data_IF_074804712146
#
_entry.id   IF_074804712146
#
_cell.length_a   1.000
_cell.length_b   1.000
_cell.length_c   1.000
_cell.angle_alpha   90.00
_cell.angle_beta   90.00
_cell.angle_gamma   90.00
#
_symmetry.space_group_name_H-M   'P 1'
#
loop_
_entity.id
_entity.type
_entity.pdbx_description
1 polymer ?
#
# COMPACT_ATOMS: atom_id res chain seq x y z
N UNK A 1 -8.97 19.03 -1.89
CA UNK A 1 -8.00 18.27 -2.31
C UNK A 1 -8.59 17.76 -3.18
N UNK A 2 -7.80 16.73 -4.06
CA UNK A 2 -7.51 16.44 -5.39
C UNK A 2 -7.14 14.45 -4.77
N UNK A 3 -7.95 13.43 -4.79
CA UNK A 3 -7.77 12.33 -4.31
C UNK A 3 -7.20 11.51 -5.27
N UNK A 4 -6.83 10.06 -4.56
CA UNK A 4 -5.99 9.25 -5.27
C UNK A 4 -4.86 9.09 -4.78
N UNK A 5 -3.78 7.61 -4.11
CA UNK A 5 -2.55 7.83 -3.71
C UNK A 5 -2.33 6.61 -4.10
N UNK A 6 -3.10 5.50 -4.86
CA UNK A 6 -2.47 4.06 -5.33
C UNK A 6 -3.11 4.50 -6.63
N UNK A 7 -1.88 4.78 -7.47
CA UNK A 7 -1.57 4.93 -8.91
C UNK A 7 -0.28 4.54 -9.88
N UNK A 8 -0.43 4.10 -11.18
CA UNK A 8 0.46 4.14 -11.87
C UNK A 8 0.51 4.82 -12.94
N UNK A 9 1.55 5.02 -14.07
CA UNK A 9 1.25 5.76 -15.15
C UNK A 9 2.70 5.42 -15.95
N UNK A 10 2.73 6.18 -17.22
CA UNK A 10 4.03 6.46 -18.09
C UNK A 10 4.01 8.03 -18.36
N UNK A 11 5.60 8.01 -17.93
CA UNK A 11 6.29 9.30 -17.25
C UNK A 11 6.20 10.31 -18.95
N UNK A 12 5.26 11.28 -18.85
CA UNK A 12 4.95 11.90 -20.03
C UNK A 12 6.38 13.51 -20.04
N UNK A 13 6.68 13.75 -18.77
CA UNK A 13 7.69 14.95 -18.88
C UNK A 13 8.14 14.70 -17.03
N UNK A 14 9.63 15.21 -17.77
CA UNK A 14 10.69 15.29 -16.19
C UNK A 14 10.87 16.44 -15.92
N UNK A 15 10.91 16.92 -15.07
CA UNK A 15 11.94 18.30 -14.11
C UNK A 15 13.13 18.09 -14.23
N UNK A 16 13.75 19.43 -14.64
CA UNK A 16 15.53 19.44 -14.87
C UNK A 16 16.19 19.14 -14.42
N UNK A 17 15.73 18.55 -12.60
CA UNK A 17 17.08 18.01 -11.46
C UNK A 17 16.76 16.69 -11.94
N UNK A 18 15.47 16.07 -12.66
CA UNK A 18 15.09 14.36 -12.58
C UNK A 18 16.70 13.95 -13.04
N UNK A 19 17.02 12.68 -12.84
CA UNK A 19 18.25 12.05 -13.81
C UNK A 19 18.15 10.94 -14.08
N UNK A 20 17.45 9.92 -13.25
CA UNK A 20 17.18 8.79 -13.04
C UNK A 20 16.00 8.07 -13.90
N UNK A 21 14.97 8.79 -14.01
CA UNK A 21 13.50 8.58 -15.09
C UNK A 21 13.60 9.52 -16.01
N UNK A 22 13.16 9.26 -16.79
CA UNK A 22 12.62 9.75 -18.40
C UNK A 22 11.18 9.16 -19.02
N UNK A 23 10.63 10.32 -20.15
CA UNK A 23 9.98 9.72 -20.36
C UNK A 23 9.69 8.99 -21.25
N UNK A 24 8.42 7.98 -20.81
CA UNK A 24 8.17 6.41 -21.10
C UNK A 24 8.30 5.73 -20.13
N UNK A 25 9.14 6.16 -19.34
CA UNK A 25 9.34 5.14 -18.00
C UNK A 25 7.55 4.92 -17.92
N UNK A 26 7.35 3.84 -17.30
CA UNK A 26 6.52 3.18 -16.63
C UNK A 26 6.55 2.94 -14.83
N UNK A 27 6.08 3.43 -13.90
CA UNK A 27 6.03 3.86 -12.65
C UNK A 27 4.65 3.69 -11.98
N UNK A 28 5.05 3.09 -10.71
CA UNK A 28 3.84 3.37 -9.76
C UNK A 28 4.08 4.16 -8.98
N UNK A 29 3.26 4.76 -8.21
CA UNK A 29 3.32 6.20 -7.18
C UNK A 29 3.61 5.29 -5.82
N UNK A 30 4.47 5.60 -5.17
CA UNK A 30 4.25 5.46 -3.64
C UNK A 30 4.04 6.93 -2.73
N UNK A 31 3.05 6.87 -1.98
CA UNK A 31 2.71 8.07 -1.18
C UNK A 31 3.70 8.41 0.09
N UNK A 32 4.70 7.75 0.16
CA UNK A 32 5.75 8.09 1.57
C UNK A 32 6.65 8.48 0.85
N UNK A 33 7.25 9.38 0.09
CA UNK A 33 8.39 10.29 -0.41
C UNK A 33 9.30 10.08 0.21
N UNK A 34 10.48 10.77 0.02
CA UNK A 34 11.43 10.25 1.48
C UNK A 34 12.75 11.97 0.80
N UNK A 35 13.48 12.38 1.37
CA UNK A 35 14.11 14.07 0.95
C UNK A 35 15.44 13.36 1.54
N UNK A 36 15.51 12.09 1.72
CA UNK A 36 17.48 11.11 1.79
C UNK A 36 17.85 12.32 2.79
N UNK A 37 18.17 13.26 3.42
CA UNK A 37 19.12 14.11 4.08
C UNK A 37 18.09 14.78 5.81
N UNK A 38 16.88 14.55 6.23
CA UNK A 38 16.87 14.43 7.21
C UNK A 38 16.77 13.27 8.17
N UNK A 39 16.58 13.65 9.32
CA UNK A 39 17.59 12.69 10.61
C UNK A 39 16.33 11.54 10.54
N UNK A 40 15.18 11.17 10.55
CA UNK A 40 14.53 9.98 10.32
C UNK A 40 15.39 8.94 8.60
N UNK A 41 15.48 10.17 7.71
CA UNK A 41 15.61 9.48 6.29
C UNK A 41 17.35 9.04 6.71
N UNK A 42 18.68 9.60 7.48
CA UNK A 42 19.40 9.17 7.80
C UNK A 42 19.29 7.93 8.60
N UNK A 43 18.63 8.21 9.77
CA UNK A 43 18.50 7.16 10.84
C UNK A 43 17.83 6.03 10.34
N UNK A 44 17.41 5.63 8.54
CA UNK A 44 17.50 4.18 8.33
C UNK A 44 15.39 4.36 8.35
N UNK A 45 14.73 5.40 8.44
CA UNK A 45 13.34 5.63 8.30
C UNK A 45 12.82 6.86 7.51
N UNK A 46 13.19 6.36 6.14
CA UNK A 46 12.93 7.11 5.08
C UNK A 46 11.09 7.51 5.21
N UNK A 47 10.45 6.22 5.37
CA UNK A 47 9.02 6.23 5.78
C UNK A 47 8.61 7.48 6.49
N UNK A 48 9.15 7.95 7.74
CA UNK A 48 8.87 8.77 8.47
C UNK A 48 9.57 10.35 8.03
N UNK A 49 9.70 10.51 6.68
CA UNK A 49 10.47 11.82 6.09
C UNK A 49 10.04 13.27 6.64
N UNK A 50 10.90 14.26 7.83
CA UNK A 50 10.22 15.36 8.02
C UNK A 50 9.81 16.04 7.05
N UNK A 51 10.76 16.05 5.97
CA UNK A 51 9.71 16.82 4.87
C UNK A 51 8.84 16.81 4.34
N UNK A 52 8.99 15.51 3.84
CA UNK A 52 7.56 14.79 2.96
C UNK A 52 6.15 14.68 4.21
N UNK A 53 6.53 14.70 5.28
CA UNK A 53 4.94 15.17 6.81
C UNK A 53 5.09 16.47 6.69
N UNK A 54 5.76 17.45 6.70
CA UNK A 54 5.28 19.15 6.86
C UNK A 54 4.82 19.53 5.27
N UNK A 55 5.01 19.05 4.13
CA UNK A 55 4.53 19.07 3.04
C UNK A 55 3.19 18.35 3.11
N UNK A 56 2.90 17.05 3.23
CA UNK A 56 1.78 16.56 2.94
C UNK A 56 0.17 17.16 4.13
N UNK A 57 1.01 17.67 5.36
CA UNK A 57 0.45 17.94 6.20
C UNK A 57 -0.54 19.65 5.20
N UNK A 58 0.36 20.19 4.70
CA UNK A 58 -0.32 21.60 3.92
C UNK A 58 -0.64 21.56 2.57
N UNK A 59 -0.85 19.44 2.22
CA UNK A 59 -1.70 19.62 0.75
C UNK A 59 -0.40 19.91 -0.29
N UNK A 60 0.83 19.59 -0.41
CA UNK A 60 1.64 20.39 -0.89
C UNK A 60 3.00 18.90 -1.48
N UNK A 61 3.82 19.37 -2.31
CA UNK A 61 4.69 18.62 -3.05
C UNK A 61 5.93 19.00 -1.77
N UNK A 62 6.97 17.95 -1.66
CA UNK A 62 7.70 18.78 -1.13
C UNK A 62 8.80 19.46 -1.70
N UNK A 63 8.68 19.95 -3.03
CA UNK A 63 9.27 20.74 -3.40
C UNK A 63 8.43 22.16 -3.39
N UNK A 64 7.42 22.05 -2.43
CA UNK A 64 6.68 23.58 -2.28
C UNK A 64 5.65 23.95 -3.13
N UNK A 65 4.40 24.37 -2.80
CA UNK A 65 3.31 24.39 -2.83
C UNK A 65 2.32 23.25 -3.73
N UNK A 66 1.21 23.92 -4.42
CA UNK A 66 0.60 22.60 -5.08
C UNK A 66 0.98 23.01 -6.54
N UNK A 67 0.41 21.86 -7.68
CA UNK A 67 0.53 22.28 -8.75
C UNK A 67 -0.64 22.20 -9.16
N UNK A 68 -2.11 22.09 -8.65
CA UNK A 68 -3.49 22.24 -8.87
C UNK A 68 -3.87 23.11 -8.23
N UNK A 69 -4.95 23.40 -9.82
CA UNK A 69 -5.62 24.53 -9.18
C UNK A 69 -7.10 24.63 -10.16
N UNK A 70 -7.70 25.05 -9.22
CA UNK A 70 -9.34 25.26 -9.83
C UNK A 70 -9.30 26.32 -11.38
N UNK A 71 -10.47 26.15 -11.82
CA UNK A 71 -11.14 26.69 -12.88
C UNK A 71 -10.74 28.58 -12.26
N UNK A 72 -10.73 29.06 -11.18
CA UNK A 72 -10.77 30.26 -10.41
C UNK A 72 -9.21 30.60 -10.64
N UNK A 73 -8.34 29.73 -10.28
CA UNK A 73 -7.03 30.00 -9.94
C UNK A 73 -6.66 29.42 -8.76
N UNK A 74 -7.69 29.38 -7.84
CA UNK A 74 -7.05 28.58 -6.22
C UNK A 74 -6.47 27.67 -6.08
N UNK A 75 -5.30 27.65 -5.85
CA UNK A 75 -4.49 26.13 -5.22
C UNK A 75 -5.98 24.97 -4.40
N UNK A 76 -5.46 23.75 -5.08
CA UNK A 76 -6.36 22.55 -4.95
C UNK A 76 -5.36 21.75 -4.12
N UNK A 77 -4.96 21.28 -3.01
CA UNK A 77 -4.42 20.53 -2.39
C UNK A 77 -4.11 19.07 -2.49
N UNK A 78 -2.84 18.30 -2.82
CA UNK A 78 -2.55 17.18 -3.10
C UNK A 78 -2.88 16.25 -1.71
N UNK A 79 -3.10 15.04 -2.22
CA UNK A 79 -3.29 14.03 -1.28
C UNK A 79 -2.09 13.16 -1.39
N UNK A 80 -1.43 13.60 -0.24
CA UNK A 80 0.03 12.29 0.09
C UNK A 80 1.01 12.75 -0.93
N UNK A 81 0.98 14.21 -1.75
CA UNK A 81 1.94 14.21 -2.87
C UNK A 81 1.46 13.27 -3.98
N UNK A 82 0.58 12.64 -4.46
CA UNK A 82 0.09 11.84 -5.32
C UNK A 82 -0.83 12.61 -5.68
N UNK A 83 -2.06 12.28 -5.32
CA UNK A 83 -3.42 12.98 -6.36
C UNK A 83 -3.39 12.29 -7.68
N UNK A 84 -4.07 11.21 -7.97
CA UNK A 84 -4.15 10.52 -9.03
C UNK A 84 -4.86 10.31 -9.44
N UNK A 85 -6.37 10.56 -9.03
CA UNK A 85 -7.88 10.39 -9.27
C UNK A 85 -7.83 11.77 -10.45
N UNK A 86 -6.76 11.24 -11.85
CA UNK A 86 -6.67 12.43 -12.96
C UNK A 86 -6.13 11.31 -13.90
N UNK A 87 -6.08 12.00 -15.16
CA UNK A 87 -5.67 12.04 -16.45
C UNK A 87 -3.82 12.28 -16.25
N UNK A 88 -3.54 13.33 -15.45
CA UNK A 88 -1.93 13.36 -15.51
C UNK A 88 -1.98 14.05 -13.97
N UNK A 89 -1.04 13.36 -13.01
CA UNK A 89 -0.35 13.68 -12.19
C UNK A 89 1.08 14.25 -12.04
N UNK A 90 1.05 15.57 -11.01
CA UNK A 90 2.33 16.08 -10.75
C UNK A 90 2.67 15.71 -9.48
N UNK A 91 4.01 14.74 -9.26
CA UNK A 91 4.77 14.07 -8.39
C UNK A 91 6.01 14.53 -8.24
N UNK A 92 6.29 14.09 -6.81
CA UNK A 92 7.98 14.73 -6.50
C UNK A 92 8.75 13.51 -7.53
N UNK A 93 10.25 13.53 -7.41
CA UNK A 93 10.79 12.54 -7.73
C UNK A 93 10.94 11.04 -7.13
N UNK A 94 10.64 11.53 -5.40
CA UNK A 94 10.32 10.40 -4.39
C UNK A 94 9.65 9.95 -4.40
N UNK A 95 8.40 10.43 -4.92
CA UNK A 95 7.26 9.31 -5.53
C UNK A 95 7.04 8.30 -6.43
N UNK A 96 7.62 8.57 -7.45
CA UNK A 96 8.00 7.52 -8.49
C UNK A 96 9.00 6.51 -8.54
N UNK A 97 8.70 5.56 -8.30
CA UNK A 97 9.09 4.25 -8.26
C UNK A 97 8.77 3.70 -9.55
N UNK A 98 10.27 3.42 -10.52
CA UNK A 98 10.48 2.71 -11.85
C UNK A 98 9.78 1.30 -11.72
N UNK A 99 9.31 0.33 -12.57
CA UNK A 99 8.76 -0.77 -12.85
C UNK A 99 8.92 -1.41 -14.13
N UNK A 100 8.74 -2.49 -14.38
CA UNK A 100 9.26 -3.16 -15.19
C UNK A 100 8.41 -2.91 -16.59
N UNK A 101 8.76 -2.81 -18.03
CA UNK A 101 7.69 -2.37 -19.03
C UNK A 101 6.87 -3.79 -19.09
N UNK A 102 7.07 -4.76 -19.04
CA UNK A 102 6.15 -5.35 -18.78
C UNK A 102 5.06 -5.89 -17.94
N UNK A 103 5.01 -5.21 -16.60
CA UNK A 103 3.99 -5.07 -15.71
C UNK A 103 2.86 -3.88 -16.07
N UNK A 104 1.73 -4.92 -16.17
CA UNK A 104 0.20 -4.33 -16.08
C UNK A 104 0.11 -2.99 -15.68
N UNK A 105 0.35 -1.80 -15.99
CA UNK A 105 0.03 -0.33 -14.79
C UNK A 105 -1.11 -0.48 -14.00
N UNK A 106 -2.49 -1.18 -14.63
CA UNK A 106 -3.44 -1.12 -14.20
C UNK A 106 -3.18 -1.49 -12.66
N UNK A 107 -2.82 -3.37 -12.68
CA UNK A 107 -2.58 -4.26 -11.58
C UNK A 107 -1.56 -3.69 -10.73
N UNK A 108 -0.69 -2.53 -11.25
CA UNK A 108 0.42 -2.65 -10.53
C UNK A 108 0.38 -1.43 -9.72
N UNK A 109 -0.72 -0.33 -9.80
CA UNK A 109 -1.02 0.57 -8.84
C UNK A 109 -1.43 0.39 -7.48
N UNK A 110 -1.87 -0.51 -7.50
CA UNK A 110 -1.71 -1.39 -5.44
C UNK A 110 -0.66 -1.53 -5.00
N UNK A 111 0.62 -1.41 -5.93
CA UNK A 111 1.67 -1.69 -4.99
C UNK A 111 2.11 -0.26 -4.05
N UNK A 112 1.69 0.97 -4.75
CA UNK A 112 2.10 2.15 -3.83
C UNK A 112 1.60 2.02 -2.73
N UNK A 113 0.65 0.99 -2.18
CA UNK A 113 -0.32 1.56 -0.96
C UNK A 113 -0.32 0.01 -0.45
N UNK A 114 -1.54 -0.49 -0.92
CA UNK A 114 -2.33 -1.79 -0.33
C UNK A 114 -1.01 -3.17 -0.63
N UNK A 115 -0.62 -3.42 -1.06
CA UNK A 115 0.13 -4.13 -1.11
C UNK A 115 1.85 -4.21 -0.08
N UNK A 116 2.19 -3.50 -0.21
CA UNK A 116 3.38 -2.79 0.50
C UNK A 116 3.03 -2.80 1.97
N UNK A 117 1.76 -1.79 2.69
CA UNK A 117 1.28 -2.30 3.49
C UNK A 117 0.88 -3.79 4.50
N UNK A 118 0.02 -4.76 3.12
CA UNK A 118 -0.31 -5.79 3.67
C UNK A 118 0.80 -7.03 3.80
N UNK A 119 1.67 -6.82 2.95
CA UNK A 119 2.54 -7.43 3.19
C UNK A 119 3.85 -7.33 3.65
N UNK A 120 3.91 -5.94 4.14
CA UNK A 120 4.91 -5.12 5.07
C UNK A 120 4.36 -5.31 6.45
N UNK A 121 2.83 -5.38 6.83
CA UNK A 121 2.65 -5.53 8.02
C UNK A 121 3.17 -6.84 8.73
N UNK A 122 2.84 -8.12 7.80
CA UNK A 122 2.96 -9.52 8.08
C UNK A 122 4.45 -9.72 8.30
N UNK A 123 5.80 -9.48 7.29
CA UNK A 123 6.92 -9.72 7.12
C UNK A 123 7.99 -8.84 8.20
N UNK A 124 7.80 -7.54 8.24
CA UNK A 124 8.14 -6.74 8.66
C UNK A 124 7.90 -6.16 10.27
N UNK A 125 6.62 -6.07 10.32
CA UNK A 125 6.33 -5.86 11.22
C UNK A 125 5.90 -6.80 12.26
N UNK A 126 5.15 -7.39 12.19
CA UNK A 126 4.53 -9.13 12.80
C UNK A 126 5.62 -10.12 13.02
N UNK A 127 6.74 -10.06 11.75
CA UNK A 127 7.74 -11.33 11.18
C UNK A 127 7.21 -12.37 11.85
N UNK A 128 6.28 -12.68 10.82
CA UNK A 128 5.84 -13.94 10.71
C UNK A 128 6.95 -14.87 10.29
N UNK A 129 6.88 -15.93 10.85
CA UNK A 129 7.74 -17.43 10.50
C UNK A 129 6.49 -18.80 9.76
N UNK A 130 7.71 -19.51 9.23
CA UNK A 130 6.97 -20.62 8.71
C UNK A 130 6.57 -21.77 10.24
N UNK A 131 5.90 -21.98 9.28
CA UNK A 131 4.61 -22.62 11.06
C UNK A 131 3.85 -21.97 11.55
N UNK A 132 4.00 -20.70 12.12
CA UNK A 132 3.15 -19.93 13.09
C UNK A 132 1.54 -19.77 12.27
N UNK A 133 0.47 -19.03 13.20
CA UNK A 133 -0.85 -19.47 12.72
C UNK A 133 -1.61 -17.97 12.78
N UNK A 134 -1.65 -17.36 11.47
CA UNK A 134 -2.33 -15.73 11.61
C UNK A 134 -4.19 -16.16 10.66
N UNK A 135 -4.59 -15.18 11.53
CA UNK A 135 -6.05 -14.42 11.52
C UNK A 135 -6.01 -13.51 10.48
N UNK A 136 -6.26 -13.31 9.33
CA UNK A 136 -6.44 -12.13 8.52
C UNK A 136 -7.96 -11.59 8.66
N UNK A 137 -7.93 -10.59 9.53
CA UNK A 137 -9.53 -9.70 9.86
C UNK A 137 -9.81 -8.39 8.72
N UNK A 138 -10.63 -9.26 7.92
CA UNK A 138 -11.31 -7.98 7.02
C UNK A 138 -10.30 -7.90 5.66
N UNK A 139 -11.07 -8.95 4.33
CA UNK A 139 -10.74 -9.01 3.53
C UNK A 139 -10.44 -7.70 2.32
N UNK A 140 -10.42 -6.54 2.71
CA UNK A 140 -9.92 -5.55 1.45
C UNK A 140 -8.33 -5.40 1.29
N UNK A 141 -8.07 -4.64 0.40
CA UNK A 141 -7.43 -4.62 -0.18
C UNK A 141 -5.31 -5.42 0.89
N UNK A 142 -5.92 -4.50 1.67
CA UNK A 142 -4.96 -4.56 2.67
C UNK A 142 -4.55 -5.91 3.48
N UNK A 143 -6.11 -6.46 3.63
CA UNK A 143 -5.86 -7.75 4.42
C UNK A 143 -5.60 -8.75 3.64
N UNK A 144 -6.27 -8.69 1.94
CA UNK A 144 -6.06 -10.00 1.33
C UNK A 144 -4.37 -9.60 0.84
N UNK A 145 -3.85 -8.38 0.64
CA UNK A 145 -2.36 -9.19 0.58
C UNK A 145 -1.35 -9.21 2.35
N UNK A 146 -2.22 -8.96 3.27
CA UNK A 146 -1.68 -9.67 4.45
C UNK A 146 -2.07 -11.21 4.49
N UNK A 147 -2.78 -11.60 3.99
CA UNK A 147 -2.86 -13.22 3.80
C UNK A 147 -1.71 -13.61 2.72
N UNK A 148 -1.56 -13.04 1.58
CA UNK A 148 -0.71 -12.94 0.46
C UNK A 148 1.06 -13.45 1.14
N UNK A 149 1.23 -12.65 2.39
CA UNK A 149 2.45 -12.02 2.77
C UNK A 149 2.66 -12.98 3.96
N UNK A 150 1.29 -14.02 4.69
CA UNK A 150 1.42 -14.61 5.43
C UNK A 150 1.62 -15.95 4.56
N UNK A 151 1.07 -16.55 3.19
CA UNK A 151 1.65 -17.46 2.71
C UNK A 151 3.14 -17.45 2.31
N UNK A 152 3.55 -16.58 1.72
CA UNK A 152 4.57 -16.03 1.35
C UNK A 152 5.82 -16.53 2.62
N UNK A 153 5.69 -15.81 4.21
CA UNK A 153 6.10 -16.34 4.85
C UNK A 153 6.61 -18.12 5.27
N UNK A 154 5.65 -18.76 4.62
CA UNK A 154 4.88 -20.17 5.10
C UNK A 154 4.77 -20.25 6.19
N UNK A 155 3.91 -19.64 6.89
CA UNK A 155 2.24 -19.63 7.88
C UNK A 155 1.79 -20.99 7.69
N UNK A 156 1.51 -21.96 9.00
CA UNK A 156 0.93 -23.13 8.40
C UNK A 156 -0.42 -22.87 8.56
N UNK A 157 -1.13 -22.11 9.63
CA UNK A 157 -2.66 -21.89 9.35
C UNK A 157 -2.89 -20.47 8.84
N UNK A 158 -3.68 -19.99 7.75
CA UNK A 158 -3.85 -19.05 7.09
C UNK A 158 -5.76 -18.81 7.69
N UNK A 159 -6.33 -17.92 8.31
CA UNK A 159 -7.23 -17.99 8.65
C UNK A 159 -7.57 -16.51 8.22
N UNK A 160 -8.77 -16.72 6.95
CA UNK A 160 -9.18 -15.54 6.23
C UNK A 160 -10.75 -15.25 6.99
N UNK A 161 -11.27 -14.05 7.45
CA UNK A 161 -12.19 -13.45 8.38
C UNK A 161 -12.94 -12.34 7.39
N UNK A 162 -14.09 -12.77 7.15
CA UNK A 162 -14.54 -11.34 6.74
C UNK A 162 -16.40 -11.94 7.18
N UNK A 163 -16.63 -10.29 6.89
CA UNK A 163 -18.61 -11.07 6.37
C UNK A 163 -19.20 -11.01 5.34
N UNK A 164 -18.38 -10.65 4.02
CA UNK A 164 -18.28 -11.25 2.87
C UNK A 164 -18.29 -12.65 2.46
N UNK A 165 -18.97 -13.13 1.87
CA UNK A 165 -18.66 -14.67 1.20
C UNK A 165 -17.60 -15.02 0.14
N UNK A 166 -18.10 -13.79 -0.93
CA UNK A 166 -17.05 -13.77 -2.22
C UNK A 166 -15.98 -13.51 -1.78
N UNK A 167 -15.48 -12.29 -0.88
CA UNK A 167 -14.47 -12.01 0.03
C UNK A 167 -13.82 -13.67 0.34
N UNK A 168 -14.29 -14.18 1.25
CA UNK A 168 -13.78 -15.82 1.89
C UNK A 168 -13.56 -16.91 0.84
N UNK A 169 -14.56 -17.16 -0.15
CA UNK A 169 -14.46 -17.59 -1.74
C UNK A 169 -12.51 -16.84 -2.09
N UNK A 170 -12.33 -15.91 -2.45
CA UNK A 170 -11.03 -15.29 -2.80
C UNK A 170 -10.34 -15.60 -2.52
N UNK A 171 -10.31 -15.02 -1.25
CA UNK A 171 -9.23 -15.78 0.09
C UNK A 171 -8.49 -17.11 -0.19
N UNK A 172 -9.56 -18.10 -0.20
CA UNK A 172 -9.24 -19.40 -0.27
C UNK A 172 -8.34 -19.45 -1.99
N UNK A 173 -9.06 -19.14 -3.11
CA UNK A 173 -7.80 -18.78 -4.31
C UNK A 173 -6.36 -18.35 -3.87
N UNK A 174 -6.79 -17.58 -2.77
CA UNK A 174 -5.25 -16.97 -2.80
C UNK A 174 -3.96 -17.28 -1.84
N UNK A 175 -5.03 -18.42 -1.30
CA UNK A 175 -4.10 -19.41 0.00
C UNK A 175 -4.65 -19.78 1.31
N UNK A 176 -5.80 -19.07 2.02
CA UNK A 176 -6.12 -19.17 2.74
C UNK A 176 -6.68 -20.62 3.16
N UNK A 177 -6.17 -21.20 4.44
CA UNK A 177 -6.04 -22.42 4.09
C UNK A 177 -7.68 -22.63 5.19
N UNK A 178 -8.30 -21.46 6.10
CA UNK A 178 -9.02 -21.54 6.32
C UNK A 178 -10.04 -20.19 6.53
N UNK A 179 -11.23 -20.32 6.18
CA UNK A 179 -12.04 -19.36 6.07
C UNK A 179 -13.68 -19.25 6.97
N UNK A 180 -13.28 -18.47 8.22
CA UNK A 180 -14.74 -17.80 8.87
C UNK A 180 -15.48 -16.73 8.30
N UNK A 181 -16.77 -16.66 8.48
CA UNK A 181 -17.91 -15.54 8.26
C UNK A 181 -17.53 -15.02 9.67
N UNK A 182 -17.45 -13.66 9.76
CA UNK A 182 -17.63 -12.99 10.87
C UNK A 182 -18.87 -12.86 11.33
N UNK A 183 -19.91 -13.26 10.80
CA UNK A 183 -21.73 -12.81 11.17
C UNK A 183 -21.99 -14.20 11.84
N UNK A 184 -21.30 -15.08 11.64
CA UNK A 184 -21.71 -16.19 12.24
C UNK A 184 -21.06 -15.93 13.60
N UNK A 185 -22.45 -16.39 14.99
CA UNK A 185 -22.17 -16.08 16.36
C UNK A 185 -20.94 -17.36 17.02
N UNK A 186 -20.77 -17.43 16.68
CA UNK A 186 -19.51 -19.06 16.97
C UNK A 186 -17.95 -18.67 16.41
N UNK A 187 -17.94 -17.39 15.31
CA UNK A 187 -16.74 -17.82 14.74
C UNK A 187 -15.18 -17.56 15.78
N UNK A 188 -15.74 -16.85 16.59
CA UNK A 188 -14.42 -17.18 17.57
C UNK A 188 -14.00 -18.31 17.89
N UNK A 189 -14.88 -19.23 18.19
CA UNK A 189 -15.32 -20.90 18.27
C UNK A 189 -14.38 -21.47 17.22
N UNK A 190 -15.02 -21.01 15.89
CA UNK A 190 -14.43 -21.63 14.98
C UNK A 190 -12.90 -21.96 14.62
N UNK A 191 -12.31 -20.26 14.90
CA UNK A 191 -11.21 -19.84 14.63
C UNK A 191 -10.20 -20.79 16.25
N UNK A 192 -11.02 -20.50 17.60
CA UNK A 192 -10.02 -21.67 18.14
C UNK A 192 -10.46 -22.86 18.47
N UNK A 193 -11.21 -23.34 17.23
CA UNK A 193 -11.20 -25.18 17.10
C UNK A 193 -10.16 -25.24 15.93
N UNK A 194 -10.11 -24.51 15.27
CA UNK A 194 -8.90 -24.41 13.81
C UNK A 194 -7.58 -24.30 14.20
N UNK A 195 -7.53 -23.50 15.71
CA UNK A 195 -5.99 -23.55 15.60
C UNK A 195 -5.85 -24.03 17.04
N UNK A 196 -6.05 -25.00 17.77
CA UNK A 196 -6.45 -25.38 19.04
C UNK A 196 -6.15 -24.43 20.34
N UNK A 197 -6.79 -23.37 20.46
CA UNK A 197 -6.57 -22.27 21.49
C UNK A 197 -6.58 -20.96 21.26
N UNK A 198 -6.04 -20.63 20.05
CA UNK A 198 -6.10 -19.14 19.08
C UNK A 198 -5.00 -19.43 17.83
N UNK A 199 -4.53 -18.30 17.32
CA UNK A 199 -3.68 -18.03 16.70
C UNK A 199 -2.66 -17.12 17.27
N UNK A 200 -1.30 -17.22 16.40
CA UNK A 200 0.05 -16.35 16.92
C UNK A 200 0.18 -15.19 16.28
N UNK A 201 -1.08 -14.55 15.42
CA UNK A 201 -1.30 -13.29 15.04
C UNK A 201 -2.22 -13.18 14.64
N UNK A 202 -2.51 -12.06 14.59
CA UNK A 202 -4.15 -11.50 13.99
C UNK A 202 -4.14 -9.97 13.76
#
# INVERSE_FOLDING_TARGET
HLLGHEGSGEVVEVGAGVRDIKVGDPIVFQFSASCGVCSNCLGGKPQLCLTHDTARAKGHLMAGGSRLTDSKGNEIAHQSGVSCFAEYAVIDRGTAVKVDKDLPLADAAIFGCAVMTGVGAVLNTARIRAGDTVACVGLGGVGLNGLLGAKLAGAEKIIAVDVNDDKLGLARQLGATHTVNAKDKDHLEQIKDITAGGVDYA
#
